data_IF_338017998830
#
_entry.id   IF_338017998830
#
_cell.length_a   1.000
_cell.length_b   1.000
_cell.length_c   1.000
_cell.angle_alpha   90.00
_cell.angle_beta   90.00
_cell.angle_gamma   90.00
#
_symmetry.space_group_name_H-M   'P 1'
#
loop_
_entity.id
_entity.type
_entity.pdbx_description
1 polymer ?
#
# COMPACT_ATOMS: atom_id res chain seq x y z
N UNK A 1 44.39 -40.51 -5.95
CA UNK A 1 43.45 -40.45 -4.37
C UNK A 1 42.14 -39.29 -4.94
N UNK A 2 40.92 -39.81 -5.04
CA UNK A 2 39.84 -40.44 -4.81
C UNK A 2 39.34 -39.04 -4.04
N UNK A 3 37.98 -38.60 -4.29
CA UNK A 3 37.49 -38.08 -3.65
C UNK A 3 36.38 -37.71 -5.02
N UNK A 4 35.72 -39.06 -5.40
CA UNK A 4 33.98 -38.84 -6.08
C UNK A 4 33.44 -38.84 -4.62
N UNK A 5 32.59 -37.30 -4.66
CA UNK A 5 31.16 -37.38 -4.28
C UNK A 5 30.24 -37.26 -4.67
N UNK A 6 29.66 -39.02 -5.21
CA UNK A 6 28.16 -39.00 -5.25
C UNK A 6 27.57 -37.93 -5.14
N UNK A 7 26.78 -37.49 -7.02
CA UNK A 7 25.55 -36.76 -7.02
C UNK A 7 24.51 -38.08 -6.48
N UNK A 8 23.97 -37.81 -5.80
CA UNK A 8 22.70 -38.90 -4.97
C UNK A 8 21.98 -39.21 -6.23
N UNK A 9 21.99 -39.54 -7.17
CA UNK A 9 20.70 -39.97 -8.12
C UNK A 9 19.41 -40.22 -7.12
N UNK A 10 18.35 -39.59 -7.23
CA UNK A 10 17.10 -39.55 -7.08
C UNK A 10 16.80 -40.75 -7.74
N UNK A 11 16.59 -41.71 -6.92
CA UNK A 11 16.31 -42.91 -7.72
C UNK A 11 14.55 -42.55 -7.31
N UNK A 12 13.90 -42.43 -8.01
CA UNK A 12 12.61 -42.17 -8.75
C UNK A 12 12.00 -43.95 -8.07
N UNK A 13 11.47 -43.77 -7.06
CA UNK A 13 10.87 -44.98 -6.54
C UNK A 13 9.13 -45.13 -7.21
N UNK A 14 8.95 -46.46 -7.56
CA UNK A 14 7.74 -46.34 -8.18
C UNK A 14 6.67 -46.83 -7.06
N UNK A 15 5.26 -46.82 -7.57
CA UNK A 15 4.24 -46.84 -6.29
C UNK A 15 4.39 -48.74 -5.87
N UNK A 16 5.26 -49.54 -6.48
CA UNK A 16 5.09 -50.87 -6.30
C UNK A 16 6.65 -51.30 -5.42
N UNK A 17 7.30 -50.22 -5.36
CA UNK A 17 8.75 -50.06 -4.64
C UNK A 17 8.03 -49.55 -3.46
N UNK A 18 7.53 -48.37 -3.22
CA UNK A 18 7.15 -48.25 -2.15
C UNK A 18 5.92 -49.27 -1.23
N UNK A 19 4.56 -49.81 -1.84
CA UNK A 19 3.69 -50.68 -1.51
C UNK A 19 4.76 -51.86 -0.29
N UNK A 20 5.70 -52.34 -1.13
CA UNK A 20 6.62 -53.45 -1.07
C UNK A 20 7.31 -52.89 0.38
N UNK A 21 8.11 -51.67 0.56
CA UNK A 21 8.67 -51.40 1.56
C UNK A 21 8.04 -51.11 2.56
N UNK A 22 6.33 -50.24 2.50
CA UNK A 22 5.93 -50.15 3.94
C UNK A 22 5.54 -51.66 4.36
N UNK A 23 5.31 -52.66 3.56
CA UNK A 23 4.56 -53.98 3.80
C UNK A 23 5.70 -54.71 4.41
N UNK A 24 7.02 -54.65 4.21
CA UNK A 24 7.92 -54.81 4.95
C UNK A 24 8.46 -54.20 6.16
N UNK A 25 8.46 -53.23 5.96
CA UNK A 25 9.03 -52.46 7.42
C UNK A 25 7.69 -52.38 8.58
N UNK A 26 6.44 -53.07 8.50
CA UNK A 26 5.30 -53.19 9.15
C UNK A 26 5.52 -54.95 9.52
N UNK A 27 6.57 -55.98 8.81
CA UNK A 27 7.01 -56.77 9.06
C UNK A 27 5.56 -57.92 8.45
N UNK A 28 4.94 -57.56 7.04
CA UNK A 28 3.47 -58.28 6.73
C UNK A 28 4.77 -58.98 5.73
N UNK A 29 3.90 -60.37 5.17
CA UNK A 29 4.04 -61.32 3.69
C UNK A 29 3.04 -60.49 3.12
N UNK A 30 3.69 -60.61 1.80
CA UNK A 30 2.71 -60.63 0.89
C UNK A 30 1.04 -60.86 0.94
N UNK A 31 0.83 -61.98 1.48
CA UNK A 31 -0.26 -62.66 1.63
C UNK A 31 -1.06 -62.29 3.03
N UNK A 32 -0.55 -61.76 4.07
CA UNK A 32 -1.25 -61.32 4.85
C UNK A 32 -1.77 -59.87 4.40
N UNK A 33 -0.74 -59.06 3.33
CA UNK A 33 -1.05 -57.89 2.92
C UNK A 33 -2.59 -57.59 2.24
N UNK A 34 -2.27 -58.99 1.36
CA UNK A 34 -3.58 -59.58 0.81
C UNK A 34 -5.01 -59.33 1.60
N UNK A 35 -4.72 -59.92 2.77
CA UNK A 35 -5.61 -60.47 3.53
C UNK A 35 -6.62 -58.96 4.01
N UNK A 36 -5.67 -58.12 4.31
CA UNK A 36 -6.01 -56.54 5.04
C UNK A 36 -6.40 -55.99 4.28
N UNK A 37 -5.97 -55.76 2.89
CA UNK A 37 -6.62 -55.45 1.94
C UNK A 37 -8.49 -55.46 0.87
N UNK A 38 -8.34 -56.66 1.30
CA UNK A 38 -9.23 -58.14 0.80
C UNK A 38 -9.19 -58.04 -1.13
N UNK A 39 -7.99 -58.39 -1.15
CA UNK A 39 -7.10 -58.67 -2.97
C UNK A 39 -6.54 -60.29 -2.59
N UNK A 40 -6.33 -60.87 -3.44
CA UNK A 40 -5.37 -61.85 -3.74
C UNK A 40 -3.99 -61.25 -3.38
N UNK A 41 -2.74 -62.35 -3.17
CA UNK A 41 -1.64 -62.19 -2.94
C UNK A 41 -1.05 -61.56 -4.20
N UNK A 42 -1.61 -62.80 -4.93
CA UNK A 42 -1.37 -62.52 -6.57
C UNK A 42 -1.36 -60.77 -7.17
N UNK A 43 -2.42 -59.99 -6.95
CA UNK A 43 -2.65 -58.83 -6.76
C UNK A 43 -1.52 -57.87 -6.48
N UNK A 44 -1.39 -58.00 -4.76
CA UNK A 44 -0.22 -57.99 -4.03
C UNK A 44 1.18 -57.51 -4.81
N UNK A 45 1.36 -58.70 -5.66
CA UNK A 45 2.71 -59.38 -6.36
C UNK A 45 2.81 -58.44 -7.33
N UNK A 46 1.50 -58.12 -8.09
CA UNK A 46 1.24 -57.62 -9.18
C UNK A 46 1.25 -55.88 -9.20
N UNK A 47 1.08 -55.45 -7.95
CA UNK A 47 1.36 -54.16 -7.61
C UNK A 47 2.84 -54.06 -7.20
N UNK A 48 3.37 -54.73 -6.53
CA UNK A 48 4.88 -54.89 -6.22
C UNK A 48 6.02 -54.78 -7.00
N UNK A 49 5.45 -55.49 -8.62
CA UNK A 49 6.48 -55.96 -9.55
C UNK A 49 5.62 -54.93 -10.34
N UNK A 50 5.33 -53.22 -9.93
CA UNK A 50 4.33 -52.88 -11.16
C UNK A 50 3.89 -53.15 -12.40
N UNK A 51 3.56 -54.03 -12.45
CA UNK A 51 2.56 -54.69 -13.44
C UNK A 51 1.10 -54.26 -13.62
N UNK A 52 0.52 -53.89 -12.08
CA UNK A 52 -0.50 -53.44 -12.41
C UNK A 52 -0.74 -52.54 -11.53
N UNK A 53 -1.62 -51.13 -11.26
CA UNK A 53 -1.28 -50.13 -10.16
C UNK A 53 -2.86 -50.06 -9.70
N UNK A 54 -2.78 -49.82 -8.07
CA UNK A 54 -3.83 -49.87 -7.03
C UNK A 54 -5.12 -48.95 -7.64
N UNK A 55 -6.03 -49.27 -7.52
CA UNK A 55 -7.31 -48.52 -7.82
C UNK A 55 -7.72 -47.04 -6.51
N UNK A 56 -7.97 -46.38 -7.01
CA UNK A 56 -8.54 -45.47 -6.16
C UNK A 56 -8.65 -45.32 -4.43
N UNK A 57 -9.54 -46.23 -4.30
CA UNK A 57 -10.22 -46.83 -3.21
C UNK A 57 -8.61 -48.17 -2.45
N UNK A 58 -8.70 -48.33 -3.36
CA UNK A 58 -6.97 -49.57 -2.77
C UNK A 58 -5.76 -48.52 -2.35
N UNK A 59 -5.50 -47.26 -2.72
CA UNK A 59 -5.08 -46.20 -2.12
C UNK A 59 -5.31 -46.11 -0.58
N UNK A 60 -6.47 -45.69 -0.80
CA UNK A 60 -7.28 -45.28 0.46
C UNK A 60 -7.26 -45.85 1.48
N UNK A 61 -7.04 -47.48 1.27
CA UNK A 61 -7.21 -48.52 2.42
C UNK A 61 -5.26 -49.16 2.53
N UNK A 62 -4.56 -48.76 1.66
CA UNK A 62 -3.45 -48.43 1.94
C UNK A 62 -2.82 -47.42 2.34
N UNK A 63 -2.90 -46.66 2.69
CA UNK A 63 -2.75 -45.09 3.34
C UNK A 63 -3.12 -45.48 5.13
N UNK A 64 -4.46 -46.18 5.29
CA UNK A 64 -4.82 -46.21 6.71
C UNK A 64 -4.23 -47.74 7.00
N UNK A 65 -3.64 -49.00 5.97
CA UNK A 65 -2.65 -49.69 6.93
C UNK A 65 -1.80 -49.35 7.12
N UNK A 66 -0.85 -48.48 5.91
CA UNK A 66 0.19 -48.43 6.10
C UNK A 66 0.51 -46.75 7.01
N UNK A 67 -0.33 -46.11 7.32
CA UNK A 67 -0.32 -44.59 8.49
C UNK A 67 0.09 -43.40 8.08
N UNK A 68 0.36 -43.94 6.12
CA UNK A 68 0.96 -43.00 5.48
C UNK A 68 -0.31 -41.88 4.43
N UNK A 69 0.68 -40.97 3.95
CA UNK A 69 -0.29 -40.36 2.83
C UNK A 69 -0.09 -40.72 1.81
N UNK A 70 -1.39 -40.73 0.83
CA UNK A 70 -2.02 -41.33 -0.35
C UNK A 70 -0.57 -40.70 -1.47
N UNK A 71 -0.32 -39.47 -1.47
CA UNK A 71 0.70 -38.56 -1.85
C UNK A 71 2.11 -39.44 -0.99
N UNK A 72 2.50 -40.38 -0.22
CA UNK A 72 3.38 -40.86 0.05
C UNK A 72 3.23 -42.28 -0.45
N UNK A 73 2.84 -42.94 -1.17
CA UNK A 73 1.91 -43.88 -1.37
C UNK A 73 2.46 -44.10 -2.95
N UNK A 74 1.91 -42.69 -3.56
CA UNK A 74 1.90 -42.11 -4.66
C UNK A 74 3.47 -41.80 -5.33
N UNK A 75 4.62 -41.52 -4.06
CA UNK A 75 5.84 -41.07 -4.04
C UNK A 75 5.83 -39.73 -4.51
N UNK A 76 5.15 -38.56 -4.31
CA UNK A 76 5.30 -37.17 -3.91
C UNK A 76 5.76 -36.61 -2.69
N UNK A 77 5.93 -37.54 -1.66
CA UNK A 77 6.29 -36.98 -0.64
C UNK A 77 7.76 -35.94 -0.82
N UNK A 78 8.58 -37.35 -1.40
CA UNK A 78 10.04 -37.43 -1.90
C UNK A 78 10.19 -35.37 -2.79
N UNK A 79 8.93 -35.05 -3.22
CA UNK A 79 9.00 -33.86 -3.75
C UNK A 79 8.22 -32.95 -3.07
N UNK A 80 7.51 -33.04 -1.68
CA UNK A 80 7.30 -32.06 -1.16
C UNK A 80 8.17 -31.52 0.10
N UNK A 81 9.19 -32.53 0.37
CA UNK A 81 9.88 -32.29 2.04
C UNK A 81 11.60 -32.13 1.85
N UNK A 82 12.06 -32.16 0.87
CA UNK A 82 13.12 -31.34 0.80
C UNK A 82 13.80 -30.92 -0.84
N UNK A 83 13.10 -30.22 -1.33
CA UNK A 83 13.42 -29.24 -2.00
C UNK A 83 12.95 -27.92 -1.55
N UNK A 84 13.83 -27.30 -1.17
CA UNK A 84 13.74 -25.44 -0.76
C UNK A 84 13.50 -25.55 -1.96
N UNK A 85 12.57 -25.17 -2.13
CA UNK A 85 12.08 -24.77 -3.69
C UNK A 85 12.78 -22.89 -4.10
N UNK A 86 13.79 -23.23 -5.31
CA UNK A 86 14.57 -22.89 -5.54
C UNK A 86 13.91 -20.85 -6.07
N UNK A 87 14.63 -19.98 -5.57
CA UNK A 87 13.47 -19.12 -6.16
C UNK A 87 13.86 -18.67 -6.92
N UNK A 88 12.77 -18.56 -7.91
CA UNK A 88 11.99 -18.25 -9.18
C UNK A 88 12.93 -16.38 -9.72
N UNK A 89 12.92 -16.00 -8.79
CA UNK A 89 14.06 -14.93 -8.77
C UNK A 89 14.52 -14.70 -7.38
N UNK A 90 16.21 -13.89 -7.39
CA UNK A 90 16.60 -13.82 -6.33
C UNK A 90 17.16 -12.49 -6.65
N UNK A 91 17.36 -10.97 -5.79
CA UNK A 91 18.26 -10.48 -6.45
C UNK A 91 18.79 -9.75 -4.86
N UNK A 92 19.93 -9.01 -4.20
CA UNK A 92 20.71 -8.09 -3.93
C UNK A 92 21.02 -6.96 -3.80
N UNK A 93 20.40 -6.08 -2.94
CA UNK A 93 21.34 -4.98 -3.09
C UNK A 93 21.34 -3.83 -1.82
N UNK A 94 22.18 -3.12 -2.05
CA UNK A 94 22.04 -1.88 -0.88
C UNK A 94 21.84 -0.68 -1.43
N UNK A 95 21.19 -0.05 -0.48
CA UNK A 95 20.95 1.68 -0.43
C UNK A 95 21.81 2.58 -1.12
N UNK A 96 21.64 3.35 -1.92
CA UNK A 96 22.80 3.96 -2.45
C UNK A 96 22.24 5.65 -1.46
N UNK A 97 23.26 6.12 -0.81
CA UNK A 97 22.79 7.41 -0.03
C UNK A 97 21.62 8.38 -1.48
N UNK A 98 22.77 8.38 -2.45
CA UNK A 98 21.71 9.47 -3.58
C UNK A 98 20.07 8.46 -3.57
N UNK A 99 19.82 7.12 -3.65
CA UNK A 99 18.48 6.79 -4.27
C UNK A 99 17.48 7.09 -2.97
N UNK A 100 18.00 7.05 -1.56
CA UNK A 100 17.73 7.45 -0.28
C UNK A 100 17.52 8.75 -0.09
N UNK A 101 17.96 10.09 -0.73
CA UNK A 101 17.61 11.06 -0.68
C UNK A 101 17.01 11.39 -2.10
N UNK A 102 16.54 10.82 -2.75
CA UNK A 102 15.39 11.06 -4.20
C UNK A 102 13.96 10.54 -3.36
N UNK A 103 14.28 9.37 -2.72
CA UNK A 103 13.54 8.67 -2.00
C UNK A 103 12.63 9.68 -0.73
N UNK A 104 13.27 10.50 0.11
CA UNK A 104 12.80 11.62 1.14
C UNK A 104 12.70 12.72 0.37
N UNK A 105 13.42 13.11 -0.85
CA UNK A 105 12.77 14.20 -1.90
C UNK A 105 11.19 14.41 -1.92
N UNK A 106 10.88 12.77 -2.65
CA UNK A 106 9.62 12.40 -2.80
C UNK A 106 8.30 12.42 -1.42
N UNK A 107 8.98 12.02 -0.34
CA UNK A 107 8.42 11.69 0.68
C UNK A 107 8.17 13.49 1.65
N UNK A 108 9.17 14.21 0.87
CA UNK A 108 9.22 15.30 2.09
C UNK A 108 7.97 16.07 1.34
N UNK A 109 7.77 16.53 0.12
CA UNK A 109 6.58 16.78 0.13
C UNK A 109 5.18 17.44 0.53
N UNK A 110 4.98 16.21 1.04
CA UNK A 110 4.53 16.26 2.15
C UNK A 110 4.17 16.75 3.65
N UNK A 111 5.55 16.51 3.85
CA UNK A 111 5.78 17.46 5.12
C UNK A 111 5.17 18.51 5.04
N UNK A 112 6.07 19.31 4.16
CA UNK A 112 5.99 20.77 3.96
C UNK A 112 4.72 21.02 4.09
N UNK A 113 4.06 20.69 3.43
CA UNK A 113 2.56 21.21 2.94
C UNK A 113 1.72 21.37 4.40
N UNK A 114 1.70 20.34 5.63
CA UNK A 114 1.57 20.94 6.68
C UNK A 114 1.32 22.42 7.40
N UNK A 115 2.87 22.24 7.62
CA UNK A 115 3.13 24.01 7.73
C UNK A 115 2.51 25.33 6.97
N UNK A 116 2.36 24.65 5.86
CA UNK A 116 2.75 25.93 4.80
C UNK A 116 0.70 26.01 5.16
N UNK A 117 -0.05 25.16 5.42
CA UNK A 117 -1.94 25.73 4.76
C UNK A 117 -1.54 25.82 6.43
N UNK A 118 -1.36 25.29 7.56
CA UNK A 118 -1.51 26.04 8.85
C UNK A 118 -0.67 27.96 9.20
N UNK A 119 0.25 27.71 8.29
CA UNK A 119 0.77 29.22 8.58
C UNK A 119 -0.50 30.13 7.78
N UNK A 120 -0.79 29.79 6.35
CA UNK A 120 -1.70 30.43 5.49
C UNK A 120 -3.50 30.39 6.05
N UNK A 121 -3.63 29.60 6.97
CA UNK A 121 -4.72 29.53 7.56
C UNK A 121 -4.57 30.66 9.04
N UNK A 122 -3.44 30.35 9.90
CA UNK A 122 -2.90 31.41 10.98
C UNK A 122 -3.09 32.94 10.49
N UNK A 123 -2.77 33.07 9.13
CA UNK A 123 -2.39 34.58 8.77
C UNK A 123 -3.73 35.18 8.22
N UNK A 124 -4.38 34.24 7.58
CA UNK A 124 -5.96 34.33 7.40
C UNK A 124 -6.94 34.54 8.49
N UNK A 125 -6.51 33.96 9.53
CA UNK A 125 -7.22 33.98 10.99
C UNK A 125 -6.99 35.58 11.39
N UNK A 126 -5.91 35.89 11.83
CA UNK A 126 -5.05 37.17 12.23
C UNK A 126 -5.99 38.41 10.94
N UNK A 127 -5.70 38.19 10.20
CA UNK A 127 -6.41 38.97 9.33
C UNK A 127 -7.87 39.51 9.35
N UNK A 128 -8.73 38.18 9.61
CA UNK A 128 -10.08 38.58 10.01
C UNK A 128 -10.18 39.41 11.25
N UNK A 129 -9.70 39.16 12.11
CA UNK A 129 -10.18 39.90 13.67
C UNK A 129 -9.25 41.14 13.59
N UNK A 130 -8.16 41.53 12.82
CA UNK A 130 -7.95 43.00 12.27
C UNK A 130 -9.45 43.68 11.31
N UNK A 131 -9.58 43.11 10.50
CA UNK A 131 -10.81 43.30 9.65
C UNK A 131 -12.63 43.85 10.31
N UNK A 132 -12.34 43.01 11.28
CA UNK A 132 -13.42 43.04 12.42
C UNK A 132 -13.72 44.25 14.03
N UNK A 133 -12.27 44.55 13.35
CA UNK A 133 -11.79 45.51 14.68
C UNK A 133 -12.08 44.99 16.04
N UNK A 134 -11.55 43.96 16.05
CA UNK A 134 -11.62 43.32 17.24
C UNK A 134 -10.51 43.78 18.71
N UNK A 135 -11.05 43.51 19.51
CA UNK A 135 -9.85 43.73 20.88
C UNK A 135 -8.56 43.49 20.64
N UNK A 136 -7.31 44.30 21.06
CA UNK A 136 -6.07 44.39 21.04
C UNK A 136 -5.98 42.72 21.47
N UNK A 137 -6.26 42.41 22.69
CA UNK A 137 -5.83 40.79 23.46
C UNK A 137 -6.17 40.36 22.29
N UNK A 138 -7.05 39.84 21.38
CA UNK A 138 -7.75 38.63 20.83
C UNK A 138 -6.72 38.96 19.46
N UNK A 139 -6.41 39.50 18.65
CA UNK A 139 -5.20 39.90 17.81
C UNK A 139 -4.10 39.60 18.16
N UNK A 140 -3.74 39.67 19.45
CA UNK A 140 -2.95 38.95 19.95
C UNK A 140 -2.26 37.89 20.42
N UNK A 141 -3.60 37.15 20.67
CA UNK A 141 -3.67 36.10 21.15
C UNK A 141 -3.34 35.10 19.40
N UNK A 142 -4.12 35.16 18.60
CA UNK A 142 -4.00 34.63 17.05
C UNK A 142 -2.67 35.57 16.87
N UNK A 143 -1.68 36.16 17.09
CA UNK A 143 -0.40 36.13 16.92
C UNK A 143 0.25 35.30 17.41
N UNK A 144 0.01 35.28 18.87
CA UNK A 144 0.69 34.03 20.34
C UNK A 144 0.73 32.84 19.58
N UNK A 145 -0.88 32.00 19.03
CA UNK A 145 -1.02 30.91 17.86
C UNK A 145 -0.02 30.80 16.87
N UNK A 146 0.38 31.51 15.76
CA UNK A 146 1.07 31.28 15.20
C UNK A 146 2.42 31.36 15.31
N UNK A 147 3.03 31.83 16.03
CA UNK A 147 4.28 31.98 17.10
C UNK A 147 4.51 30.42 17.38
N UNK A 148 3.40 30.33 18.34
CA UNK A 148 3.74 28.61 18.55
C UNK A 148 3.89 27.99 17.76
N UNK A 149 2.80 27.39 17.08
CA UNK A 149 2.41 26.74 16.02
C UNK A 149 3.96 26.74 15.04
N UNK A 150 4.34 27.68 14.73
CA UNK A 150 5.96 27.96 14.03
C UNK A 150 6.69 26.96 14.89
N UNK A 151 7.25 27.87 15.83
CA UNK A 151 8.14 27.31 16.72
C UNK A 151 8.24 25.55 17.27
N UNK A 152 6.90 25.04 16.84
CA UNK A 152 6.54 23.69 16.72
C UNK A 152 7.02 22.92 16.02
N UNK A 153 6.41 23.65 14.58
CA UNK A 153 6.80 22.89 13.57
C UNK A 153 8.56 23.14 12.50
N UNK A 154 9.10 23.99 13.01
CA UNK A 154 10.39 24.30 12.87
C UNK A 154 11.01 23.14 13.78
N UNK A 155 10.57 23.06 15.17
CA UNK A 155 11.43 21.68 15.94
C UNK A 155 11.15 20.17 15.53
N UNK A 156 9.59 20.15 14.85
CA UNK A 156 9.11 19.12 14.12
C UNK A 156 10.24 19.07 12.57
N UNK A 157 10.35 19.58 11.48
CA UNK A 157 11.25 19.71 10.41
C UNK A 157 12.40 19.39 11.07
N UNK A 158 13.41 19.84 12.42
CA UNK A 158 14.65 19.74 12.46
C UNK A 158 14.76 18.48 12.88
N UNK A 159 13.58 17.67 14.12
CA UNK A 159 13.54 16.42 14.19
C UNK A 159 13.69 15.20 12.94
N UNK A 160 12.56 15.70 12.63
CA UNK A 160 12.33 15.01 11.16
C UNK A 160 13.84 15.03 10.43
N UNK A 161 14.03 15.71 9.67
CA UNK A 161 15.62 16.07 8.82
C UNK A 161 16.86 15.03 10.12
N UNK A 162 16.75 15.10 11.62
CA UNK A 162 17.57 14.70 12.18
C UNK A 162 17.58 12.77 12.21
N UNK A 163 16.38 12.53 12.45
CA UNK A 163 16.31 11.12 12.06
C UNK A 163 15.82 10.21 10.91
N UNK A 164 16.08 11.35 10.09
CA UNK A 164 15.88 10.91 8.73
C UNK A 164 17.52 10.87 8.51
N UNK A 165 18.47 11.59 8.64
CA UNK A 165 20.28 11.55 8.27
C UNK A 165 20.40 9.97 9.27
N UNK A 166 20.27 10.00 10.46
CA UNK A 166 20.59 8.73 11.26
C UNK A 166 20.02 7.39 10.39
N UNK A 167 18.67 7.49 9.51
CA UNK A 167 17.82 6.74 8.95
C UNK A 167 18.50 6.19 8.27
N UNK A 168 19.30 7.33 7.55
CA UNK A 168 19.82 7.03 6.06
C UNK A 168 21.40 6.01 6.28
N UNK A 169 22.30 6.75 7.31
CA UNK A 169 23.09 5.92 7.40
C UNK A 169 22.87 4.46 7.80
N UNK A 170 21.95 3.86 8.79
CA UNK A 170 21.55 2.64 8.85
C UNK A 170 21.27 1.89 7.74
N UNK A 171 20.69 2.27 6.96
CA UNK A 171 20.00 1.69 5.72
C UNK A 171 20.98 1.60 4.43
N UNK A 172 22.42 2.54 4.23
CA UNK A 172 23.28 2.48 3.27
C UNK A 172 24.17 1.18 4.17
N UNK A 173 24.20 0.90 5.75
CA UNK A 173 25.03 -0.24 6.24
C UNK A 173 24.66 -1.80 5.71
N UNK A 174 23.19 -1.59 5.60
CA UNK A 174 22.24 -2.56 5.34
C UNK A 174 21.97 -3.34 3.75
N UNK A 175 22.39 -4.38 3.87
CA UNK A 175 21.92 -5.32 2.23
C UNK A 175 20.76 -6.14 2.60
N UNK A 176 20.11 -6.09 1.78
CA UNK A 176 18.43 -6.15 1.13
C UNK A 176 18.11 -7.34 0.24
N UNK A 177 18.45 -8.46 0.98
CA UNK A 177 18.10 -9.96 0.23
C UNK A 177 16.90 -9.73 -0.39
N UNK A 178 16.03 -10.01 -1.44
CA UNK A 178 14.98 -10.61 -1.96
C UNK A 178 15.04 -12.12 -2.72
N UNK A 179 13.74 -12.92 -2.13
CA UNK A 179 13.47 -14.49 -2.85
C UNK A 179 12.12 -14.68 -3.09
N UNK A 180 11.95 -14.34 -4.34
CA UNK A 180 10.83 -14.79 -5.37
C UNK A 180 10.44 -15.94 -5.24
N UNK A 181 9.06 -16.25 -4.45
CA UNK A 181 8.40 -17.92 -5.45
C UNK A 181 7.05 -17.69 -5.68
N UNK A 182 6.90 -18.45 -6.27
CA UNK A 182 5.16 -18.27 -6.54
C UNK A 182 4.45 -18.33 -5.87
N UNK A 183 4.18 -17.72 -4.32
CA UNK A 183 3.27 -17.80 -3.49
C UNK A 183 3.46 -16.75 -2.44
N UNK A 184 4.81 -16.98 -2.40
CA UNK A 184 5.49 -15.39 -0.84
C UNK A 184 7.02 -15.06 -1.93
N UNK A 185 7.14 -13.80 -0.69
CA UNK A 185 8.61 -13.55 -1.29
C UNK A 185 9.21 -13.51 0.19
N UNK A 186 10.25 -13.67 0.22
CA UNK A 186 11.17 -13.68 1.42
C UNK A 186 11.75 -12.53 1.67
N UNK A 187 12.00 -11.66 2.35
CA UNK A 187 12.51 -10.70 2.46
C UNK A 187 13.67 -10.90 3.21
N UNK A 188 15.50 -10.64 3.64
CA UNK A 188 16.23 -11.24 4.52
C UNK A 188 17.06 -9.62 4.24
N UNK A 189 16.80 -9.23 5.19
CA UNK A 189 17.74 -7.80 5.59
C UNK A 189 18.85 -7.83 6.49
N UNK A 190 20.70 -7.95 6.40
CA UNK A 190 21.49 -8.33 6.89
C UNK A 190 22.14 -6.64 6.92
N UNK A 191 23.33 -6.70 8.49
CA UNK A 191 23.89 -5.46 8.43
C UNK A 191 25.13 -6.07 9.27
N UNK A 192 26.22 -5.34 8.64
CA UNK A 192 27.57 -5.75 8.97
C UNK A 192 27.88 -7.46 9.12
N UNK A 193 27.00 -8.30 8.08
CA UNK A 193 27.29 -9.22 7.97
C UNK A 193 26.14 -10.18 8.77
N UNK A 194 25.50 -9.84 9.45
CA UNK A 194 24.44 -10.37 10.55
C UNK A 194 23.31 -10.45 10.15
N UNK A 195 22.14 -11.33 9.94
CA UNK A 195 20.80 -11.50 9.81
C UNK A 195 19.82 -10.90 10.68
N UNK A 196 19.99 -9.28 10.34
CA UNK A 196 18.82 -8.73 11.32
C UNK A 196 17.22 -9.07 11.19
N UNK A 197 17.28 -9.29 10.03
CA UNK A 197 15.47 -9.43 9.80
C UNK A 197 15.24 -10.77 8.76
N UNK A 198 14.56 -11.69 9.19
CA UNK A 198 14.21 -12.57 8.60
C UNK A 198 12.74 -12.50 7.88
N UNK A 199 12.21 -12.10 7.03
CA UNK A 199 10.46 -12.15 7.07
C UNK A 199 9.94 -12.61 5.36
N UNK A 200 8.81 -13.95 5.84
CA UNK A 200 8.48 -14.55 4.77
C UNK A 200 6.89 -14.37 4.33
N UNK A 201 6.46 -13.34 3.54
CA UNK A 201 5.53 -12.74 3.40
C UNK A 201 5.01 -13.00 2.03
N UNK A 202 3.32 -13.85 2.32
CA UNK A 202 2.83 -14.64 1.09
C UNK A 202 1.99 -13.50 0.18
N UNK A 203 2.04 -13.84 -0.64
CA UNK A 203 1.20 -12.42 -1.65
C UNK A 203 -0.76 -12.06 -1.60
N UNK A 204 -0.84 -13.22 -0.76
CA UNK A 204 -2.72 -13.08 -0.14
C UNK A 204 -2.63 -12.39 0.67
N UNK A 205 -1.31 -11.81 1.86
CA UNK A 205 -1.45 -11.21 2.66
C UNK A 205 -0.92 -9.97 2.59
N UNK A 206 -0.71 -9.38 1.51
CA UNK A 206 -0.02 -7.86 0.95
C UNK A 206 -1.49 -7.27 1.13
N UNK A 207 -1.43 -6.37 2.29
CA UNK A 207 -2.05 -5.17 2.49
C UNK A 207 -2.45 -4.18 1.85
N UNK A 208 -1.36 -3.75 1.11
CA UNK A 208 -1.37 -2.52 0.33
C UNK A 208 0.51 -2.09 -0.29
N UNK A 209 0.04 -1.88 -1.52
CA UNK A 209 1.07 -1.72 -2.18
C UNK A 209 1.27 -0.19 -2.87
N UNK A 210 2.50 0.49 -3.10
CA UNK A 210 2.36 1.95 -3.42
C UNK A 210 3.68 2.16 -4.15
N UNK A 211 3.25 3.13 -5.32
CA UNK A 211 4.62 2.96 -6.38
C UNK A 211 4.97 4.27 -6.01
N UNK A 212 6.41 4.48 -5.55
CA UNK A 212 7.21 5.33 -5.29
C UNK A 212 7.75 6.08 -6.23
N UNK A 213 8.04 6.79 -7.48
CA UNK A 213 9.44 6.66 -8.60
C UNK A 213 9.55 5.40 -9.20
N UNK A 214 10.89 5.11 -8.70
CA UNK A 214 11.73 4.30 -9.08
C UNK A 214 11.79 2.58 -8.23
N UNK A 215 10.67 2.89 -6.98
CA UNK A 215 10.38 1.83 -6.04
C UNK A 215 8.52 1.61 -5.94
N UNK A 216 9.18 0.93 -5.30
CA UNK A 216 7.62 -0.46 -4.94
C UNK A 216 7.75 -0.37 -3.35
N UNK A 217 6.74 0.25 -2.88
CA UNK A 217 6.16 -0.12 -1.24
C UNK A 217 5.59 -0.90 -0.85
N UNK A 218 5.36 -1.93 -0.16
CA UNK A 218 4.58 -2.86 -0.24
C UNK A 218 4.72 -3.48 1.53
N UNK A 219 3.54 -3.20 2.26
CA UNK A 219 3.05 -3.31 3.84
C UNK A 219 2.07 -4.77 3.85
N UNK A 220 3.25 -5.43 5.15
CA UNK A 220 2.81 -6.71 5.67
C UNK A 220 3.13 -6.68 6.95
N UNK A 221 1.86 -7.09 7.56
CA UNK A 221 1.88 -7.15 9.22
C UNK A 221 2.25 -5.70 9.76
N UNK A 222 1.65 -4.84 9.44
CA UNK A 222 1.96 -3.49 9.50
C UNK A 222 3.70 -2.99 9.53
N UNK A 223 4.22 -3.85 8.72
CA UNK A 223 5.52 -3.58 8.33
C UNK A 223 5.27 -2.93 6.59
N UNK A 224 6.59 -1.84 6.33
CA UNK A 224 6.85 -1.77 5.40
C UNK A 224 8.17 -2.21 4.60
N UNK A 225 7.66 -3.23 3.34
CA UNK A 225 9.11 -3.78 2.51
C UNK A 225 9.45 -2.67 1.18
N UNK A 226 10.83 -2.64 0.54
CA UNK A 226 10.55 -1.76 -0.68
C UNK A 226 11.65 -2.45 -1.21
N UNK A 227 11.04 -2.77 -2.92
CA UNK A 227 11.77 -3.08 -3.79
C UNK A 227 12.12 -2.36 -4.89
N UNK A 228 12.87 -2.75 -5.35
CA UNK A 228 13.65 -1.23 -6.71
C UNK A 228 12.78 -1.71 -7.80
N UNK A 229 12.44 -0.96 -8.61
CA UNK A 229 11.63 -1.80 -10.09
C UNK A 229 12.89 -2.67 -10.74
N UNK A 230 13.88 -1.60 -11.13
CA UNK A 230 14.40 -2.21 -11.67
C UNK A 230 15.12 -3.36 -11.66
N UNK A 231 14.88 -4.12 -10.47
CA UNK A 231 15.54 -5.20 -9.73
C UNK A 231 14.89 -6.61 -10.18
N UNK A 232 13.70 -6.33 -10.66
CA UNK A 232 12.36 -7.10 -10.72
C UNK A 232 12.96 -7.33 -12.36
N UNK A 233 12.43 -8.88 -12.56
CA UNK A 233 11.95 -9.14 -13.86
C UNK A 233 10.90 -8.40 -14.43
N UNK A 234 10.71 -8.20 -15.95
CA UNK A 234 9.67 -7.63 -16.51
C UNK A 234 8.12 -8.56 -16.41
N UNK A 235 8.73 -9.85 -16.29
CA UNK A 235 7.49 -10.79 -16.01
C UNK A 235 7.72 -11.38 -14.72
N UNK A 236 8.32 -11.07 -13.98
CA UNK A 236 8.25 -11.12 -12.64
C UNK A 236 6.87 -11.74 -11.71
N UNK A 237 6.66 -12.68 -10.82
CA UNK A 237 5.24 -13.21 -10.17
C UNK A 237 4.96 -11.79 -9.46
N UNK A 238 5.78 -11.23 -8.82
CA UNK A 238 4.91 -10.05 -8.22
C UNK A 238 4.29 -8.93 -9.01
N UNK A 239 5.22 -8.49 -10.13
CA UNK A 239 4.54 -7.81 -11.11
C UNK A 239 3.20 -8.25 -11.92
N UNK A 240 3.16 -10.02 -12.01
CA UNK A 240 2.05 -10.32 -12.29
C UNK A 240 0.87 -10.59 -11.06
N UNK A 241 0.86 -10.41 -9.52
CA UNK A 241 0.48 -10.51 -9.01
C UNK A 241 -0.39 -8.96 -8.60
N UNK A 242 0.50 -8.01 -8.73
CA UNK A 242 -0.13 -6.60 -8.95
C UNK A 242 -1.15 -6.35 -9.60
N UNK A 243 -0.37 -6.89 -11.14
CA UNK A 243 -1.51 -6.74 -12.22
C UNK A 243 -3.37 -7.36 -11.75
N UNK A 244 -2.74 -8.37 -11.26
CA UNK A 244 -4.00 -9.38 -10.15
C UNK A 244 -5.17 -8.88 -9.55
N UNK A 245 -4.11 -7.59 -9.04
CA UNK A 245 -4.90 -6.89 -7.32
C UNK A 245 -4.56 -5.33 -7.74
N UNK A 246 -5.55 -5.04 -8.65
CA UNK A 246 -4.82 -3.48 -8.89
C UNK A 246 -6.03 -2.63 -7.76
N UNK A 247 -6.44 -3.23 -6.48
CA UNK A 247 -7.43 -2.64 -5.55
C UNK A 247 -6.43 -2.51 -4.65
N UNK A 248 -5.09 -3.57 -4.58
CA UNK A 248 -3.98 -2.88 -2.90
C UNK A 248 -3.05 -2.29 -3.67
N UNK A 249 -3.13 -1.76 -4.88
CA UNK A 249 -2.01 -0.87 -5.65
C UNK A 249 -2.01 0.32 -5.64
N UNK A 250 -1.75 1.23 -4.39
CA UNK A 250 -1.87 2.98 -4.67
C UNK A 250 -0.96 3.53 -5.42
N UNK A 251 -0.84 3.95 -6.31
CA UNK A 251 -0.35 5.12 -6.97
C UNK A 251 -0.22 6.22 -6.72
N UNK A 252 0.59 6.97 -6.07
CA UNK A 252 1.27 7.86 -5.38
C UNK A 252 1.93 8.69 -7.09
N UNK A 253 0.63 9.18 -7.52
CA UNK A 253 1.15 10.36 -8.38
C UNK A 253 1.63 11.35 -8.16
N UNK A 254 2.49 11.93 -8.69
CA UNK A 254 2.99 13.61 -8.38
C UNK A 254 1.66 14.48 -8.03
N UNK A 255 1.71 15.39 -7.76
CA UNK A 255 0.24 15.86 -7.05
C UNK A 255 -0.29 16.24 -8.66
N UNK A 256 -1.71 15.69 -8.92
CA UNK A 256 -1.96 15.96 -10.03
C UNK A 256 -2.18 17.34 -10.11
N UNK A 257 -2.04 18.20 -11.58
CA UNK A 257 -2.20 19.65 -11.30
C UNK A 257 -4.11 20.00 -11.44
N UNK A 258 -4.62 18.79 -11.39
CA UNK A 258 -6.14 19.37 -11.39
C UNK A 258 -6.57 19.06 -9.91
N UNK A 259 -5.85 18.31 -9.09
CA UNK A 259 -6.01 18.02 -7.41
C UNK A 259 -5.28 19.41 -7.05
N UNK A 260 -4.60 20.49 -7.66
CA UNK A 260 -3.89 21.19 -6.63
C UNK A 260 -5.05 22.23 -6.82
N UNK A 261 -5.38 22.65 -8.26
CA UNK A 261 -6.40 23.33 -8.35
C UNK A 261 -7.94 22.64 -8.17
N UNK A 262 -8.40 21.75 -7.96
CA UNK A 262 -9.82 21.41 -7.31
C UNK A 262 -9.61 21.90 -5.45
N UNK A 263 -8.53 21.77 -5.43
CA UNK A 263 -8.51 22.14 -4.13
C UNK A 263 -8.29 23.42 -3.54
N UNK A 264 -7.69 24.37 -4.65
CA UNK A 264 -7.81 25.83 -4.54
C UNK A 264 -8.95 26.38 -4.97
N UNK A 265 -9.98 26.10 -6.19
CA UNK A 265 -11.07 25.92 -6.43
C UNK A 265 -12.09 26.11 -4.98
N UNK A 266 -11.91 24.68 -4.31
CA UNK A 266 -12.82 24.19 -2.98
C UNK A 266 -12.62 25.71 -2.05
N UNK A 267 -11.32 25.58 -1.70
CA UNK A 267 -10.83 26.58 -0.94
C UNK A 267 -11.33 28.42 -0.65
N UNK A 268 -11.55 28.55 -2.24
CA UNK A 268 -12.19 29.83 -2.70
C UNK A 268 -13.32 29.96 -2.57
N UNK A 269 -14.24 29.01 -2.54
CA UNK A 269 -15.75 28.85 -3.11
C UNK A 269 -15.91 28.86 -1.03
N UNK A 270 -15.40 28.16 -0.24
CA UNK A 270 -16.28 28.13 1.18
C UNK A 270 -15.36 29.83 1.58
N UNK A 271 -14.43 30.60 1.38
CA UNK A 271 -14.04 32.02 1.45
C UNK A 271 -14.74 32.77 0.91
N UNK A 272 -15.79 32.91 -0.30
CA UNK A 272 -16.22 33.64 -1.59
C UNK A 272 -17.51 34.03 -0.60
N UNK A 273 -18.15 33.31 0.72
CA UNK A 273 -18.84 34.79 1.77
C UNK A 273 -18.34 35.21 2.63
N UNK A 274 -16.95 34.85 3.04
CA UNK A 274 -16.77 35.65 3.74
C UNK A 274 -15.79 37.30 2.71
N UNK A 275 -15.92 37.14 1.75
CA UNK A 275 -15.34 38.06 0.94
C UNK A 275 -16.59 38.83 0.34
N UNK A 276 -17.50 38.59 0.26
CA UNK A 276 -18.60 38.93 0.04
C UNK A 276 -19.16 40.17 1.03
N UNK A 277 -19.27 39.48 2.22
CA UNK A 277 -19.77 39.71 3.64
C UNK A 277 -18.65 41.60 3.66
N UNK A 278 -17.71 40.82 3.88
CA UNK A 278 -15.80 41.99 3.69
C UNK A 278 -16.12 42.88 2.18
N UNK A 279 -16.61 42.94 1.45
CA UNK A 279 -17.18 43.70 0.45
C UNK A 279 -18.40 44.75 0.68
N UNK A 280 -19.36 44.03 1.39
CA UNK A 280 -20.66 44.70 1.70
C UNK A 280 -20.25 45.80 2.84
N UNK A 281 -19.57 45.00 3.70
CA UNK A 281 -19.38 46.17 4.70
C UNK A 281 -18.27 47.24 4.57
N UNK A 282 -17.63 47.09 3.92
CA UNK A 282 -16.39 48.22 3.14
C UNK A 282 -17.44 49.19 2.40
N UNK A 283 -18.50 48.75 1.50
CA UNK A 283 -18.77 49.74 0.41
C UNK A 283 -20.41 50.24 1.62
N UNK A 284 -21.00 49.82 2.35
CA UNK A 284 -21.32 50.35 3.35
C UNK A 284 -21.07 51.60 4.46
N UNK A 285 -20.05 50.82 4.56
CA UNK A 285 -19.15 52.30 5.51
C UNK A 285 -19.05 53.49 4.87
N UNK A 286 -19.06 53.69 3.59
CA UNK A 286 -19.36 55.08 2.90
C UNK A 286 -20.79 55.56 2.73
N UNK A 287 -21.24 54.59 2.42
CA UNK A 287 -22.93 55.38 1.90
C UNK A 287 -23.54 54.97 3.26
N UNK A 288 -23.80 53.86 4.23
CA UNK A 288 -24.44 53.51 5.94
C UNK A 288 -25.84 52.83 5.38
N UNK A 289 -25.43 52.08 3.46
CA UNK A 289 -26.83 51.26 2.96
C UNK A 289 -26.43 50.06 2.95
N UNK A 290 -26.38 49.16 3.96
CA UNK A 290 -25.99 47.75 4.51
C UNK A 290 -27.07 46.90 3.48
N UNK A 291 -28.18 46.56 3.66
CA UNK A 291 -28.92 46.17 2.93
C UNK A 291 -29.35 45.85 1.37
N UNK A 292 -28.50 47.06 1.23
CA UNK A 292 -28.63 47.88 -0.29
C UNK A 292 -27.89 47.77 -0.90
N UNK A 293 -26.56 47.51 -0.28
CA UNK A 293 -25.51 47.18 -0.94
C UNK A 293 -25.01 45.57 -1.26
N UNK A 294 -26.31 44.74 -0.74
CA UNK A 294 -26.55 43.13 -0.27
C UNK A 294 -26.09 42.81 -1.65
N UNK A 295 -26.56 42.97 -2.63
CA UNK A 295 -25.86 42.91 -4.30
C UNK A 295 -24.83 42.71 -4.67
N UNK A 296 -23.96 43.15 -4.32
CA UNK A 296 -22.66 42.77 -4.66
C UNK A 296 -22.00 41.77 -4.22
N UNK A 297 -22.79 40.64 -3.18
CA UNK A 297 -22.86 39.04 -3.19
C UNK A 297 -22.69 38.67 -4.32
N UNK A 298 -23.83 38.85 -5.34
CA UNK A 298 -23.71 38.52 -6.91
C UNK A 298 -22.16 38.21 -7.48
N UNK A 299 -21.28 39.35 -6.96
CA UNK A 299 -19.65 39.58 -7.51
C UNK A 299 -18.96 38.44 -7.61
N UNK A 300 -19.61 37.76 -6.24
CA UNK A 300 -18.57 36.56 -5.67
C UNK A 300 -19.26 35.05 -6.39
N UNK A 301 -20.03 35.02 -6.77
CA UNK A 301 -20.89 34.01 -7.62
C UNK A 301 -20.09 33.12 -8.47
N UNK A 302 -19.43 33.58 -8.85
CA UNK A 302 -18.30 33.38 -10.33
C UNK A 302 -17.46 32.08 -9.63
N UNK A 303 -16.98 32.47 -8.14
CA UNK A 303 -16.01 31.49 -7.85
C UNK A 303 -16.71 30.21 -7.66
N UNK A 304 -17.69 29.41 -6.71
CA UNK A 304 -18.31 28.64 -6.97
C UNK A 304 -18.93 28.12 -7.95
N UNK A 305 -19.64 28.99 -8.90
CA UNK A 305 -19.69 28.42 -9.98
C UNK A 305 -18.87 27.59 -11.16
N UNK A 306 -17.18 28.28 -11.18
CA UNK A 306 -16.51 27.30 -11.93
C UNK A 306 -15.71 26.11 -10.73
N UNK A 307 -15.98 26.30 -9.70
CA UNK A 307 -15.76 25.15 -8.81
C UNK A 307 -16.32 24.04 -9.16
N UNK A 308 -18.28 24.23 -8.96
CA UNK A 308 -19.03 23.75 -10.13
C UNK A 308 -18.78 22.51 -11.08
N UNK A 309 -18.71 23.55 -11.96
CA UNK A 309 -17.72 23.15 -13.45
C UNK A 309 -16.65 22.05 -13.29
N UNK A 310 -15.93 22.35 -12.70
CA UNK A 310 -14.44 21.87 -12.65
C UNK A 310 -14.96 20.71 -12.38
N UNK A 311 -15.47 20.56 -11.11
CA UNK A 311 -15.92 19.10 -10.41
C UNK A 311 -16.53 18.28 -11.02
N UNK A 312 -17.56 18.56 -12.39
CA UNK A 312 -18.16 18.42 -13.58
C UNK A 312 -17.42 17.73 -14.35
N UNK A 313 -16.01 18.36 -14.59
CA UNK A 313 -15.66 18.09 -15.80
C UNK A 313 -14.28 16.93 -15.05
N UNK A 314 -13.78 17.16 -14.02
CA UNK A 314 -12.72 15.61 -13.39
C UNK A 314 -13.51 15.19 -13.15
N UNK A 315 -15.16 14.52 -12.65
CA UNK A 315 -15.66 13.63 -12.41
C UNK A 315 -15.87 12.87 -13.93
N UNK A 316 -16.02 13.73 -14.88
CA UNK A 316 -16.41 12.39 -16.03
C UNK A 316 -14.60 12.53 -16.68
N UNK A 317 -13.94 12.56 -16.13
CA UNK A 317 -12.22 12.07 -16.18
C UNK A 317 -12.46 11.00 -15.51
N UNK A 318 -13.30 10.32 -14.47
CA UNK A 318 -13.07 9.16 -13.77
C UNK A 318 -12.41 9.38 -12.20
N UNK A 319 -12.13 10.99 -12.17
CA UNK A 319 -11.71 11.30 -10.62
C UNK A 319 -12.80 11.26 -9.73
N UNK A 320 -12.22 10.59 -8.51
CA UNK A 320 -13.62 11.57 -6.97
C UNK A 320 -13.47 12.85 -6.94
N UNK A 321 -13.89 13.87 -7.14
CA UNK A 321 -13.92 14.96 -6.75
C UNK A 321 -15.74 15.47 -6.54
N UNK A 322 -16.46 14.77 -5.71
CA UNK A 322 -17.73 15.22 -5.59
C UNK A 322 -17.77 15.99 -3.98
N UNK A 323 -17.02 16.44 -4.08
CA UNK A 323 -16.67 17.74 -2.66
C UNK A 323 -16.88 19.06 -3.51
N UNK A 324 -16.37 19.98 -4.32
CA UNK A 324 -16.41 20.64 -5.34
C UNK A 324 -17.13 20.74 -5.53
N UNK A 325 -18.46 19.84 -6.09
CA UNK A 325 -19.70 20.09 -6.43
C UNK A 325 -20.46 20.45 -5.49
N UNK A 326 -20.65 19.67 -4.49
CA UNK A 326 -21.23 19.52 -3.26
C UNK A 326 -20.85 21.22 -2.68
N UNK A 327 -20.34 21.32 -2.07
CA UNK A 327 -19.83 22.90 -1.64
C UNK A 327 -20.12 24.25 -2.68
N UNK A 328 -19.47 23.83 -3.64
CA UNK A 328 -19.88 24.94 -4.90
C UNK A 328 -21.39 25.38 -4.64
N UNK A 329 -22.41 24.63 -4.60
CA UNK A 329 -23.48 24.43 -4.88
C UNK A 329 -24.48 25.24 -3.32
N UNK A 330 -23.81 24.37 -2.25
CA UNK A 330 -24.11 25.34 -1.26
C UNK A 330 -23.73 26.84 -1.16
N UNK A 331 -22.37 27.01 -1.67
CA UNK A 331 -22.14 28.57 -1.17
C UNK A 331 -22.74 29.29 -2.53
N UNK A 332 -22.69 28.70 -3.79
CA UNK A 332 -23.39 29.29 -5.01
C UNK A 332 -24.93 30.17 -4.22
N UNK A 333 -25.97 28.91 -3.46
CA UNK A 333 -27.05 29.40 -3.13
C UNK A 333 -27.22 30.39 -1.80
N UNK A 334 -26.13 30.04 -0.90
CA UNK A 334 -26.05 31.35 -0.24
C UNK A 334 -25.89 32.66 -0.13
N UNK A 335 -24.53 32.95 -1.54
CA UNK A 335 -24.58 33.87 -2.19
C UNK A 335 -25.56 34.73 -3.04
N UNK A 336 -26.42 33.77 -3.61
CA UNK A 336 -28.05 34.05 -4.54
C UNK A 336 -28.60 34.91 -3.64
N UNK A 337 -29.12 33.86 -2.23
CA UNK A 337 -30.00 34.49 -1.29
C UNK A 337 -29.79 35.58 -0.61
N UNK A 338 -28.51 35.98 -0.28
CA UNK A 338 -28.06 37.16 0.88
C UNK A 338 -28.09 38.46 -0.23
N UNK A 339 -27.78 38.38 -1.88
CA UNK A 339 -27.34 38.87 -2.95
C UNK A 339 -29.09 39.35 -2.83
N UNK A 340 -29.98 38.75 -2.68
CA UNK A 340 -31.42 39.15 -3.59
C UNK A 340 -31.89 39.98 -2.24
N UNK A 341 -31.38 39.77 -1.17
CA UNK A 341 -32.09 41.13 0.01
C UNK A 341 -32.38 42.79 -0.30
N UNK A 342 -31.41 42.82 -0.95
CA UNK A 342 -31.33 44.18 -1.80
C UNK A 342 -32.59 44.41 -2.52
N UNK A 343 -33.10 43.45 -2.96
CA UNK A 343 -34.24 43.68 -4.13
C UNK A 343 -35.54 43.09 -3.19
N UNK A 344 -35.67 42.72 -2.17
CA UNK A 344 -36.38 42.51 -1.15
C UNK A 344 -37.10 43.12 -0.19
N UNK A 345 -35.94 43.46 0.63
CA UNK A 345 -35.88 44.23 1.84
C UNK A 345 -35.21 45.83 1.28
#
# INVERSE_FOLDING_TARGET
MLYLNQAKEVTFMTVGEIIQNHRKELGMSQEELGQKMLVSRQTISLWENNQTVPTIDNLKRLKEIFGVTVDAILGFENTLQNTEAQPIEAYQFNFTKRELNELHRLQRKSIYKRPIVFTIVSVLFTIFFILNHAPDFMIGLAFGMLFIGLVYHIKWILAYSKTFKSSIERVCKSTYEYKIFDEHISVNIYRENEKIRDSKCYYTDIEQIQHLGNWLFFQFGGQNFIVRKSDLKDNSVFYSFMYKNPSKTIENTVPNKWRTISILLFVASLLSIFGALATVGAVSSFNGLFVENMWLFFLFTPIPTISIIFGFILKAKGLKYKKNIIAGIIMLFFLCVYGSFSFIF
#
